data_IF_179587327425
#
_entry.id   IF_179587327425
#
_cell.length_a   1.000
_cell.length_b   1.000
_cell.length_c   1.000
_cell.angle_alpha   90.00
_cell.angle_beta   90.00
_cell.angle_gamma   90.00
#
_symmetry.space_group_name_H-M   'P 1'
#
loop_
_entity.id
_entity.type
_entity.pdbx_description
1 polymer ?
#
# COMPACT_ATOMS: atom_id res chain seq x y z
N UNK A 1 -15.40 -66.00 -28.07
CA UNK A 1 -13.96 -65.50 -27.55
C UNK A 1 -13.18 -64.68 -28.02
N UNK A 2 -13.99 -63.08 -28.46
CA UNK A 2 -12.76 -61.84 -29.09
C UNK A 2 -13.14 -60.87 -28.68
N UNK A 3 -12.58 -60.30 -27.40
CA UNK A 3 -12.61 -58.74 -27.03
C UNK A 3 -10.85 -58.93 -26.71
N UNK A 4 -10.42 -57.86 -27.11
CA UNK A 4 -9.89 -56.62 -26.42
C UNK A 4 -8.81 -55.60 -27.60
N UNK A 5 -9.69 -54.67 -27.44
CA UNK A 5 -8.69 -53.03 -28.10
C UNK A 5 -7.68 -52.98 -27.34
N UNK A 6 -6.99 -52.18 -27.90
CA UNK A 6 -5.74 -51.61 -26.92
C UNK A 6 -4.74 -50.64 -27.89
N UNK A 7 -5.72 -49.23 -28.52
CA UNK A 7 -4.84 -48.22 -29.35
C UNK A 7 -4.33 -47.54 -27.69
N UNK A 8 -2.77 -47.75 -28.31
CA UNK A 8 -1.52 -46.73 -27.15
C UNK A 8 -2.06 -45.32 -27.57
N UNK A 9 -2.74 -44.69 -27.54
CA UNK A 9 -2.86 -43.39 -27.74
C UNK A 9 -1.53 -42.61 -26.95
N UNK A 10 -0.61 -42.28 -26.46
CA UNK A 10 0.18 -41.78 -25.31
C UNK A 10 0.08 -40.23 -25.78
N UNK A 11 -0.82 -39.84 -24.98
CA UNK A 11 -1.16 -38.17 -25.01
C UNK A 11 -0.21 -37.60 -23.95
N UNK A 12 0.90 -36.77 -24.88
CA UNK A 12 1.88 -35.84 -23.87
C UNK A 12 1.25 -34.83 -23.19
N UNK A 13 1.32 -35.15 -22.05
CA UNK A 13 1.01 -33.70 -20.71
C UNK A 13 1.90 -32.78 -21.17
N UNK A 14 1.16 -31.56 -21.95
CA UNK A 14 1.87 -30.34 -22.00
C UNK A 14 1.18 -30.04 -21.02
N UNK A 15 2.58 -29.99 -19.90
CA UNK A 15 2.13 -28.75 -18.56
C UNK A 15 2.12 -27.53 -19.12
N UNK A 16 0.89 -26.64 -19.53
CA UNK A 16 0.80 -25.69 -19.89
C UNK A 16 1.10 -24.76 -18.03
N UNK A 17 2.92 -24.70 -18.20
CA UNK A 17 2.27 -22.96 -16.95
C UNK A 17 1.32 -22.34 -17.33
N UNK A 18 0.66 -21.78 -16.78
CA UNK A 18 -0.20 -20.72 -16.88
C UNK A 18 0.48 -19.53 -15.94
N UNK A 19 1.09 -18.77 -16.49
CA UNK A 19 1.57 -17.85 -15.54
C UNK A 19 0.10 -16.76 -15.53
N UNK A 20 -0.76 -16.75 -14.38
CA UNK A 20 -1.63 -16.16 -14.16
C UNK A 20 -1.06 -14.69 -13.74
N UNK A 21 -0.95 -14.11 -14.52
CA UNK A 21 -0.70 -12.57 -14.59
C UNK A 21 -2.44 -11.94 -14.32
N UNK A 22 -2.94 -11.79 -13.27
CA UNK A 22 -3.78 -10.90 -13.27
C UNK A 22 -4.50 -10.41 -11.78
N UNK A 23 -4.29 -9.09 -11.07
CA UNK A 23 -5.46 -8.52 -10.21
C UNK A 23 -4.44 -7.06 -9.38
N UNK A 24 -4.95 -6.55 -9.43
CA UNK A 24 -4.32 -5.43 -8.30
C UNK A 24 -4.13 -5.74 -7.55
N UNK A 25 -2.28 -5.48 -6.80
CA UNK A 25 -2.51 -5.52 -5.60
C UNK A 25 -2.95 -5.15 -4.62
N UNK A 26 -3.38 -6.38 -3.59
CA UNK A 26 -4.30 -5.61 -2.76
C UNK A 26 -3.82 -4.77 -1.76
N UNK A 27 -4.53 -3.54 -2.44
CA UNK A 27 -4.59 -2.67 -2.11
C UNK A 27 -4.97 -1.84 -0.50
N UNK A 28 -4.56 -1.82 0.50
CA UNK A 28 -5.15 -0.46 1.49
C UNK A 28 -6.43 -0.10 2.48
N UNK A 29 -6.30 -0.77 2.97
CA UNK A 29 -7.21 -0.52 4.44
C UNK A 29 -6.23 0.47 5.40
N UNK A 30 -5.46 0.31 5.45
CA UNK A 30 -4.79 1.29 6.33
C UNK A 30 -4.33 2.13 5.53
N UNK A 31 -3.91 2.29 3.94
CA UNK A 31 -3.20 3.52 3.77
C UNK A 31 -4.18 4.55 3.24
N UNK A 32 -5.24 4.25 2.97
CA UNK A 32 -6.91 4.48 2.90
C UNK A 32 -7.14 5.68 3.73
N UNK A 33 -7.10 4.88 5.01
CA UNK A 33 -7.43 5.70 6.49
C UNK A 33 -6.78 6.92 6.26
N UNK A 34 -5.34 6.25 6.72
CA UNK A 34 -4.46 7.06 6.95
C UNK A 34 -3.97 8.36 5.89
N UNK A 35 -4.99 8.56 4.70
CA UNK A 35 -4.82 9.45 3.55
C UNK A 35 -6.16 10.13 3.61
N UNK A 36 -7.28 9.47 4.55
CA UNK A 36 -8.60 10.60 4.44
C UNK A 36 -8.30 11.25 5.65
N UNK A 37 -7.64 10.55 6.91
CA UNK A 37 -7.27 11.91 7.92
C UNK A 37 -6.54 12.64 8.11
N UNK A 38 -5.42 12.89 6.86
CA UNK A 38 -4.34 13.93 6.45
C UNK A 38 -5.14 14.35 5.78
N UNK A 39 -5.87 14.05 5.01
CA UNK A 39 -7.17 14.73 4.24
C UNK A 39 -8.00 15.93 4.93
N UNK A 40 -8.60 15.33 5.94
CA UNK A 40 -9.84 15.90 6.71
C UNK A 40 -8.86 16.82 7.47
N UNK A 41 -7.78 16.52 8.30
CA UNK A 41 -6.92 17.64 9.13
C UNK A 41 -6.19 18.87 8.34
N UNK A 42 -5.44 18.48 7.04
CA UNK A 42 -4.54 19.48 6.54
C UNK A 42 -5.19 19.95 5.15
N UNK A 43 -6.04 19.82 4.76
CA UNK A 43 -6.53 20.02 3.28
C UNK A 43 -5.65 20.27 2.14
N UNK A 44 -4.61 19.00 1.97
CA UNK A 44 -3.49 19.18 1.71
C UNK A 44 -3.53 19.38 -0.15
N UNK A 45 -3.01 20.20 -0.72
CA UNK A 45 -2.93 20.13 -2.23
C UNK A 45 -2.60 18.91 -2.94
N UNK A 46 -1.61 17.94 -2.41
CA UNK A 46 -1.00 17.07 -2.68
C UNK A 46 -0.92 15.90 -1.11
N UNK A 47 -1.23 14.55 -1.31
CA UNK A 47 -1.36 13.48 -0.08
C UNK A 47 -0.74 12.30 -0.56
N UNK A 48 -0.03 11.75 -0.20
CA UNK A 48 0.84 10.24 -0.76
C UNK A 48 0.73 9.48 0.25
N UNK A 49 0.24 8.18 0.31
CA UNK A 49 0.58 7.14 1.16
C UNK A 49 0.99 6.05 0.39
N UNK A 50 1.97 5.23 1.09
CA UNK A 50 2.13 3.92 0.41
C UNK A 50 3.21 3.13 1.99
N UNK A 51 2.58 1.57 1.67
CA UNK A 51 3.10 0.84 2.82
C UNK A 51 4.14 0.31 1.86
N UNK A 52 5.13 0.54 2.52
CA UNK A 52 6.71 0.04 2.28
C UNK A 52 6.61 -1.38 3.08
N UNK A 53 6.63 -1.90 3.53
CA UNK A 53 6.48 -2.94 4.48
C UNK A 53 5.84 -4.30 3.42
N UNK A 54 5.91 -4.23 2.59
CA UNK A 54 5.32 -5.20 0.95
C UNK A 54 3.98 -5.71 1.65
N UNK A 55 3.10 -5.36 2.22
CA UNK A 55 2.12 -5.37 2.45
C UNK A 55 1.80 -6.26 4.36
N UNK A 56 2.61 -5.85 4.60
CA UNK A 56 1.85 -5.97 6.42
C UNK A 56 1.47 -4.71 6.66
N UNK A 57 1.39 -3.22 6.00
CA UNK A 57 0.87 -2.76 7.17
C UNK A 57 1.49 -2.04 8.08
N UNK A 58 2.95 -2.63 8.36
CA UNK A 58 3.32 -2.06 9.66
C UNK A 58 4.82 -0.75 9.16
N UNK A 59 4.93 -0.21 8.16
CA UNK A 59 5.67 0.75 7.64
C UNK A 59 5.23 0.95 6.17
N UNK A 60 4.88 2.76 6.77
CA UNK A 60 4.40 3.57 5.52
C UNK A 60 5.43 4.76 5.36
N UNK A 61 5.15 5.24 4.23
CA UNK A 61 6.13 6.28 3.48
C UNK A 61 4.36 6.97 3.04
N UNK A 62 4.66 8.52 3.34
CA UNK A 62 3.84 9.48 3.30
C UNK A 62 4.42 10.89 2.86
N UNK A 63 3.86 11.49 2.21
CA UNK A 63 4.68 12.96 1.62
C UNK A 63 3.00 13.65 1.59
N UNK A 64 3.27 14.57 1.67
CA UNK A 64 2.47 15.90 2.40
C UNK A 64 2.86 17.02 1.82
N UNK A 65 2.07 17.92 0.54
CA UNK A 65 1.94 18.79 0.93
C UNK A 65 0.58 19.95 1.06
N UNK A 66 1.11 20.63 1.94
CA UNK A 66 -0.56 21.85 2.28
C UNK A 66 0.19 23.37 3.06
N UNK A 67 -0.49 24.07 2.41
CA UNK A 67 -0.43 25.52 3.37
C UNK A 67 -0.64 25.29 4.73
N UNK A 68 -1.26 24.73 5.51
CA UNK A 68 -0.76 24.27 6.90
C UNK A 68 0.62 24.38 7.98
N UNK A 69 1.31 23.93 6.45
CA UNK A 69 2.86 23.92 6.46
C UNK A 69 3.60 25.56 6.92
N UNK A 70 2.95 26.09 6.01
CA UNK A 70 3.38 27.77 6.01
C UNK A 70 4.03 28.01 7.42
N UNK A 71 5.24 28.56 7.81
CA UNK A 71 5.72 29.91 8.73
C UNK A 71 5.89 28.31 9.85
N UNK A 72 6.01 27.29 9.57
CA UNK A 72 6.46 25.53 10.41
C UNK A 72 7.41 25.44 10.26
N UNK A 73 8.67 25.20 11.09
CA UNK A 73 10.18 24.01 10.98
C UNK A 73 9.01 23.03 10.65
N UNK A 74 10.08 22.24 9.80
CA UNK A 74 10.40 20.73 9.41
C UNK A 74 10.11 19.98 10.74
N UNK A 75 10.56 20.00 11.72
CA UNK A 75 10.45 18.96 13.16
C UNK A 75 8.74 19.62 13.57
N UNK A 76 8.41 20.68 13.24
CA UNK A 76 7.18 21.38 13.86
C UNK A 76 6.22 20.90 12.95
N UNK A 77 6.38 20.85 11.48
CA UNK A 77 5.54 19.99 10.55
C UNK A 77 5.38 18.22 10.87
N UNK A 78 6.85 17.37 11.19
CA UNK A 78 6.45 16.31 11.68
C UNK A 78 6.22 16.01 12.92
N UNK A 79 6.52 16.52 13.95
CA UNK A 79 5.36 16.36 15.08
C UNK A 79 3.82 16.92 14.97
N UNK A 80 3.29 17.79 14.11
CA UNK A 80 1.95 17.92 13.62
C UNK A 80 0.97 16.90 13.27
N UNK A 81 1.81 16.27 12.24
CA UNK A 81 1.72 15.19 11.49
C UNK A 81 1.26 13.87 12.23
N UNK A 82 2.99 13.32 12.89
CA UNK A 82 2.37 12.89 14.08
C UNK A 82 1.31 12.50 14.69
N UNK A 83 1.30 13.65 15.73
CA UNK A 83 0.04 13.93 17.12
C UNK A 83 -0.86 13.52 15.85
N UNK A 84 -1.76 13.94 14.84
CA UNK A 84 -2.76 14.03 14.05
C UNK A 84 -2.51 12.15 13.63
N UNK A 85 -1.72 11.27 13.71
CA UNK A 85 -1.65 10.14 13.71
C UNK A 85 -1.44 9.18 14.74
N UNK A 86 -0.92 9.75 16.13
CA UNK A 86 -1.11 8.92 16.82
C UNK A 86 -1.86 7.95 16.91
N UNK A 87 -3.16 8.18 17.33
CA UNK A 87 -4.12 7.09 17.67
C UNK A 87 -3.49 6.00 16.31
N UNK A 88 -3.51 6.04 15.43
CA UNK A 88 -3.48 5.06 14.06
C UNK A 88 -1.86 4.41 13.93
N UNK A 89 -0.82 5.16 14.32
CA UNK A 89 0.38 4.56 14.51
C UNK A 89 0.94 3.52 15.62
N UNK A 90 -0.01 3.61 16.74
CA UNK A 90 -0.18 2.99 17.59
C UNK A 90 0.46 1.43 17.39
N UNK A 91 -0.10 0.54 16.30
CA UNK A 91 0.31 -0.14 15.94
C UNK A 91 1.15 -0.47 14.24
N UNK A 92 1.95 0.33 13.88
CA UNK A 92 2.79 0.74 13.35
C UNK A 92 4.32 0.24 13.57
N UNK A 93 4.97 0.15 13.29
CA UNK A 93 6.61 -0.01 13.49
C UNK A 93 7.73 1.32 13.31
N UNK A 94 6.84 1.62 12.18
CA UNK A 94 7.40 2.96 11.93
C UNK A 94 6.46 3.57 10.61
N UNK A 95 7.41 5.01 10.26
CA UNK A 95 6.62 5.76 9.07
C UNK A 95 7.99 6.69 8.50
N UNK A 96 8.24 6.50 6.89
CA UNK A 96 9.05 8.08 7.06
C UNK A 96 8.07 9.12 6.35
N UNK A 97 8.03 10.15 7.15
CA UNK A 97 7.38 11.46 6.93
C UNK A 97 8.23 12.53 5.54
N UNK A 98 7.39 13.20 4.62
CA UNK A 98 8.36 13.91 4.20
C UNK A 98 6.97 15.18 3.93
N UNK A 99 7.58 16.25 4.29
CA UNK A 99 6.00 17.66 4.20
C UNK A 99 7.35 18.53 3.58
N UNK A 100 6.00 19.14 2.77
CA UNK A 100 6.31 19.83 2.01
C UNK A 100 5.40 21.84 2.57
N UNK A 101 5.50 22.53 2.24
CA UNK A 101 4.57 24.28 2.16
C UNK A 101 4.69 24.46 0.79
N UNK A 102 3.13 25.45 1.24
CA UNK A 102 2.78 25.59 -0.12
C UNK A 102 3.19 27.04 -0.33
#
# INVERSE_FOLDING_TARGET
MQSLARTRTLLARAVTLRFNSSAAAPQLDGERAIEQKLRTRFSPSNVQVQDVSGGCGTFYAISITSSAFKDLSIVQQHRLVNETLKEDIKDIHGLQLKTTAE
#
